data_IF_364769473056
#
_entry.id   IF_364769473056
#
_cell.length_a   1.000
_cell.length_b   1.000
_cell.length_c   1.000
_cell.angle_alpha   90.00
_cell.angle_beta   90.00
_cell.angle_gamma   90.00
#
_symmetry.space_group_name_H-M   'P 1'
#
loop_
_entity.id
_entity.type
_entity.pdbx_description
1 polymer ?
#
# COMPACT_ATOMS: atom_id res chain seq x y z
N UNK A 1 0.81 13.83 -4.34
CA UNK A 1 1.64 12.76 -2.99
C UNK A 1 0.71 12.57 -2.89
N UNK A 2 0.10 11.09 -2.75
CA UNK A 2 -0.47 9.89 -1.76
C UNK A 2 -0.88 10.71 -0.62
N UNK A 3 -2.25 11.38 -0.60
CA UNK A 3 -2.72 11.90 1.27
C UNK A 3 -3.54 10.83 1.75
N UNK A 4 -2.99 9.70 1.74
CA UNK A 4 -3.81 8.38 2.11
C UNK A 4 -4.82 8.33 3.58
N UNK A 5 -3.51 9.13 4.62
CA UNK A 5 -3.76 8.82 6.01
C UNK A 5 -4.77 10.11 5.98
N UNK A 6 -5.31 11.36 5.93
CA UNK A 6 -5.86 12.32 5.45
C UNK A 6 -7.35 11.75 5.16
N UNK A 7 -7.28 11.08 4.00
CA UNK A 7 -8.54 10.37 3.53
C UNK A 7 -9.38 9.30 4.20
N UNK A 8 -8.28 8.43 4.79
CA UNK A 8 -8.30 7.49 6.15
C UNK A 8 -9.33 8.13 7.31
N UNK A 9 -8.57 9.00 7.68
CA UNK A 9 -9.03 9.77 9.11
C UNK A 9 -10.70 10.09 8.62
N UNK A 10 -11.12 10.55 7.71
CA UNK A 10 -12.56 10.37 7.25
C UNK A 10 -13.10 9.69 7.19
N UNK A 11 -12.97 8.20 6.99
CA UNK A 11 -13.84 7.49 5.90
C UNK A 11 -14.21 6.58 7.73
N UNK A 12 -15.29 6.54 8.09
CA UNK A 12 -15.60 5.65 9.03
C UNK A 12 -15.02 4.19 8.75
N UNK A 13 -14.09 3.63 9.10
CA UNK A 13 -13.51 2.25 8.54
C UNK A 13 -14.21 1.52 9.74
N UNK A 14 -14.97 1.88 10.30
CA UNK A 14 -15.43 0.88 11.96
C UNK A 14 -16.33 -0.50 11.63
N UNK A 15 -16.52 -0.85 10.13
CA UNK A 15 -17.17 -1.82 9.68
C UNK A 15 -16.73 -2.57 8.96
N UNK A 16 -15.54 -1.93 8.29
CA UNK A 16 -14.25 -2.96 7.22
C UNK A 16 -14.11 -3.86 8.15
N UNK A 17 -13.51 -5.20 7.48
CA UNK A 17 -13.03 -6.43 7.64
C UNK A 17 -12.29 -6.36 6.83
N UNK A 18 -11.92 -5.94 5.77
CA UNK A 18 -10.99 -6.26 4.38
C UNK A 18 -10.51 -4.09 3.91
N UNK A 19 -9.15 -4.50 4.12
CA UNK A 19 -8.23 -3.15 3.36
C UNK A 19 -7.57 -3.15 2.26
N UNK A 20 -8.20 -2.89 1.15
CA UNK A 20 -7.11 -3.38 -0.11
C UNK A 20 -6.13 -1.62 -0.56
N UNK A 21 -5.10 -1.75 -0.74
CA UNK A 21 -4.27 -0.88 -1.12
C UNK A 21 -3.40 -0.77 -2.24
N UNK A 22 -4.27 -0.40 -3.36
CA UNK A 22 -3.82 -0.42 -4.54
C UNK A 22 -3.40 0.93 -5.26
N UNK A 23 -1.73 0.94 -4.97
CA UNK A 23 -0.95 2.26 -4.96
C UNK A 23 0.18 1.95 -5.39
N UNK A 24 0.88 3.29 -5.84
CA UNK A 24 2.14 3.44 -6.52
C UNK A 24 2.85 3.20 -7.74
N UNK A 25 1.96 2.69 -8.61
CA UNK A 25 1.95 2.34 -9.71
C UNK A 25 2.19 3.71 -10.82
N UNK A 26 1.42 5.02 -10.33
CA UNK A 26 1.46 5.97 -11.07
C UNK A 26 2.83 6.69 -10.70
N UNK A 27 3.14 6.67 -9.46
CA UNK A 27 4.32 6.94 -8.67
C UNK A 27 5.35 6.60 -9.37
N UNK A 28 5.64 5.06 -9.80
CA UNK A 28 6.95 4.82 -10.32
C UNK A 28 7.06 4.98 -11.91
N UNK A 29 5.50 5.25 -12.39
CA UNK A 29 5.79 5.59 -14.05
C UNK A 29 6.24 7.11 -13.71
N UNK A 30 6.35 7.90 -13.09
CA UNK A 30 6.36 9.07 -13.00
C UNK A 30 7.94 9.48 -11.85
N UNK A 31 8.72 8.15 -12.23
CA UNK A 31 10.19 8.36 -11.37
C UNK A 31 10.11 8.51 -10.58
N UNK A 32 9.47 8.53 -9.25
CA UNK A 32 9.83 8.57 -8.11
C UNK A 32 10.55 7.20 -7.45
N UNK A 33 11.28 7.70 -6.43
CA UNK A 33 12.33 6.59 -5.91
C UNK A 33 11.32 5.19 -4.94
N UNK A 34 11.79 4.13 -5.32
CA UNK A 34 11.47 2.95 -4.67
C UNK A 34 11.46 3.09 -3.14
N UNK A 35 12.28 3.61 -3.05
CA UNK A 35 12.24 3.96 -1.31
C UNK A 35 11.49 4.86 -0.82
N UNK A 36 10.87 6.39 -1.81
CA UNK A 36 10.46 7.01 -1.33
C UNK A 36 8.73 6.21 -1.22
N UNK A 37 8.27 5.57 -2.24
CA UNK A 37 6.73 5.04 -2.50
C UNK A 37 6.88 3.89 -1.11
N UNK A 38 7.96 3.47 -0.51
CA UNK A 38 7.97 2.32 0.41
C UNK A 38 7.48 3.16 1.42
N UNK A 39 8.28 4.09 1.61
CA UNK A 39 8.28 4.78 3.12
C UNK A 39 6.52 5.31 2.93
N UNK A 40 5.93 5.68 2.34
CA UNK A 40 4.87 5.92 1.78
C UNK A 40 4.24 4.84 2.61
N UNK A 41 4.14 3.93 1.59
CA UNK A 41 2.74 2.50 1.93
C UNK A 41 3.37 2.25 3.27
N UNK A 42 3.94 1.74 3.88
CA UNK A 42 4.70 1.69 5.35
C UNK A 42 4.27 2.58 6.17
N UNK A 43 3.92 3.74 6.34
CA UNK A 43 3.28 4.45 7.06
C UNK A 43 1.99 4.73 6.82
N UNK A 44 1.50 4.41 5.66
CA UNK A 44 -0.16 4.26 5.36
C UNK A 44 -0.44 3.14 6.09
N UNK A 45 0.04 1.69 6.07
CA UNK A 45 -0.26 0.60 6.64
C UNK A 45 0.01 1.03 8.17
N UNK A 46 1.01 1.53 8.75
CA UNK A 46 0.77 1.97 10.45
C UNK A 46 -0.17 2.57 10.57
N UNK A 47 -0.69 3.60 10.21
CA UNK A 47 -1.23 4.72 10.17
C UNK A 47 -2.93 3.79 10.05
N UNK A 48 -2.90 2.85 9.66
CA UNK A 48 -4.75 1.82 9.59
C UNK A 48 -4.42 1.55 11.15
N UNK A 49 -2.71 0.35 11.53
CA UNK A 49 -2.78 -0.41 12.33
C UNK A 49 -2.91 0.71 13.28
N UNK A 50 -2.17 2.00 13.75
CA UNK A 50 -3.16 3.04 15.03
C UNK A 50 -4.30 2.84 15.54
N UNK A 51 -5.51 2.66 14.49
CA UNK A 51 -6.37 2.67 14.77
C UNK A 51 -7.50 1.91 15.71
N UNK A 52 -7.94 2.40 16.57
CA UNK A 52 -8.58 1.10 17.84
C UNK A 52 -9.19 -0.24 17.16
N UNK A 53 -9.53 -0.49 16.08
CA UNK A 53 -10.01 -1.21 15.83
C UNK A 53 -9.03 -2.76 15.25
N UNK A 54 -9.19 -3.50 15.46
CA UNK A 54 -8.04 -4.82 15.78
C UNK A 54 -8.68 -6.19 14.47
N UNK A 55 -9.73 -5.76 13.81
CA UNK A 55 -10.12 -6.89 12.79
C UNK A 55 -10.28 -6.47 11.81
N UNK A 56 -9.58 -6.25 11.21
CA UNK A 56 -9.49 -6.02 9.73
C UNK A 56 -8.06 -6.61 9.19
N UNK A 57 -7.93 -7.22 7.97
CA UNK A 57 -7.16 -8.24 6.85
C UNK A 57 -6.64 -6.86 6.50
N UNK A 58 -5.45 -6.44 6.04
CA UNK A 58 -4.56 -5.52 5.23
C UNK A 58 -4.36 -6.36 3.83
N UNK A 59 -4.39 -6.20 2.63
CA UNK A 59 -3.85 -6.54 1.40
C UNK A 59 -3.56 -5.24 0.87
N UNK A 60 -2.30 -5.66 -0.21
CA UNK A 60 -1.45 -5.15 -0.94
C UNK A 60 -1.42 -5.94 -2.20
N UNK A 61 -1.97 -4.55 -3.40
CA UNK A 61 -1.85 -5.15 -4.60
C UNK A 61 -0.85 -5.10 -5.46
N UNK A 62 -0.18 -5.90 -6.26
CA UNK A 62 0.71 -5.97 -7.27
C UNK A 62 -0.06 -5.46 -8.14
N UNK A 63 1.05 -4.52 -9.20
CA UNK A 63 0.48 -3.82 -10.37
C UNK A 63 1.05 -4.60 -11.86
N UNK A 64 0.14 -5.02 -12.00
CA UNK A 64 0.39 -5.78 -13.60
C UNK A 64 1.55 -4.83 -14.59
N UNK A 65 2.16 -5.76 -15.33
CA UNK A 65 2.53 -5.33 -16.19
C UNK A 65 2.69 -3.95 -17.06
N UNK A 66 3.26 -2.98 -16.99
CA UNK A 66 3.70 -1.61 -17.79
C UNK A 66 4.19 -1.62 -18.89
N UNK A 67 3.74 -0.68 -19.98
CA UNK A 67 4.43 -0.52 -21.26
C UNK A 67 5.81 0.60 -20.65
N UNK A 68 5.11 1.15 -19.78
CA UNK A 68 5.37 2.60 -19.37
C UNK A 68 6.80 2.78 -18.77
N UNK A 69 7.03 1.52 -18.05
CA UNK A 69 7.47 1.20 -16.64
C UNK A 69 7.98 0.45 -16.08
N UNK A 70 8.92 -0.17 -16.01
CA UNK A 70 9.26 -1.49 -15.18
C UNK A 70 9.08 -1.97 -13.94
N UNK A 71 7.70 -2.16 -13.25
CA UNK A 71 7.53 -2.34 -11.93
C UNK A 71 7.69 -3.64 -11.21
N UNK A 72 8.68 -4.97 -11.57
CA UNK A 72 9.32 -5.70 -10.97
C UNK A 72 9.80 -5.55 -9.76
N UNK A 73 10.94 -4.33 -9.56
CA UNK A 73 11.55 -3.64 -8.42
C UNK A 73 10.28 -3.23 -7.47
N UNK A 74 9.48 -2.86 -7.78
CA UNK A 74 8.16 -2.12 -6.97
C UNK A 74 7.71 -3.51 -6.66
N UNK A 75 7.25 -4.11 -7.46
CA UNK A 75 6.23 -5.77 -6.66
C UNK A 75 7.52 -6.47 -5.90
N UNK A 76 8.26 -6.36 -5.95
CA UNK A 76 9.72 -6.83 -5.04
C UNK A 76 9.53 -6.22 -3.71
N UNK A 77 9.35 -4.84 -3.57
CA UNK A 77 9.46 -4.18 -2.97
C UNK A 77 8.11 -4.02 -1.49
N UNK A 78 7.28 -4.59 -2.41
CA UNK A 78 5.87 -4.81 -1.91
C UNK A 78 5.88 -6.18 -1.18
N UNK A 79 6.41 -7.55 -1.54
CA UNK A 79 6.93 -8.17 -1.25
C UNK A 79 7.56 -8.79 0.36
N UNK A 80 8.72 -7.87 0.15
CA UNK A 80 9.45 -7.34 1.26
C UNK A 80 8.65 -6.73 2.15
N UNK A 81 8.00 -5.69 1.87
CA UNK A 81 7.11 -5.20 2.72
C UNK A 81 6.41 -6.35 3.78
N UNK A 82 5.45 -6.95 2.77
CA UNK A 82 4.50 -8.10 3.46
C UNK A 82 5.77 -8.80 4.51
N UNK A 83 6.69 -9.11 4.23
CA UNK A 83 7.51 -10.12 5.12
C UNK A 83 7.58 -9.31 6.87
N UNK A 84 7.72 -8.18 6.69
CA UNK A 84 7.63 -7.08 7.92
C UNK A 84 6.56 -6.57 8.62
N UNK A 85 5.22 -6.55 7.91
CA UNK A 85 4.08 -6.36 7.98
C UNK A 85 2.85 -6.89 8.23
N UNK A 86 2.02 -6.52 9.59
CA UNK A 86 0.84 -8.38 9.43
C UNK A 86 -0.21 -7.98 7.99
N UNK A 87 0.48 -7.77 6.80
CA UNK A 87 -0.14 -7.54 5.37
C UNK A 87 -0.11 -8.84 4.14
N UNK A 88 -1.32 -8.91 3.40
CA UNK A 88 -1.05 -9.99 2.83
C UNK A 88 -0.39 -9.09 1.04
N UNK A 89 0.40 -9.87 0.44
CA UNK A 89 0.60 -9.50 -0.69
C UNK A 89 -0.36 -10.05 -2.16
N UNK A 90 -1.11 -9.46 -2.92
CA UNK A 90 -2.14 -10.48 -3.84
C UNK A 90 -1.67 -9.61 -5.17
N UNK A 91 -2.23 -10.55 -6.46
CA UNK A 91 -2.00 -10.14 -7.66
C UNK A 91 -3.20 -9.47 -8.19
N UNK A 92 -2.72 -8.88 -9.51
CA UNK A 92 -4.36 -8.02 -9.76
C UNK A 92 -3.91 -8.04 -11.61
#
# INVERSE_FOLDING_TARGET
MLDICKKLSKMNISDISNIIIFAGGNDVSNGQPISFIKDVIFKTVQSIQEQEQTNYEIFICKISPRRDVDVRNFNSMLEDLSSKLPVKVIDC
#
